data_IF_113912820799
#
_entry.id   IF_113912820799
#
_cell.length_a   1.000
_cell.length_b   1.000
_cell.length_c   1.000
_cell.angle_alpha   90.00
_cell.angle_beta   90.00
_cell.angle_gamma   90.00
#
_symmetry.space_group_name_H-M   'P 1'
#
loop_
_entity.id
_entity.type
_entity.pdbx_description
1 polymer ?
#
# COMPACT_ATOMS: atom_id res chain seq x y z
N UNK A 1 -14.27 46.58 32.87
CA UNK A 1 -13.87 46.32 31.88
C UNK A 1 -12.47 45.78 31.17
N UNK A 2 -12.13 44.79 30.86
CA UNK A 2 -13.14 44.50 29.43
C UNK A 2 -12.28 44.46 28.31
N UNK A 3 -11.08 43.63 28.24
CA UNK A 3 -10.68 42.54 26.68
C UNK A 3 -9.72 41.77 27.24
N UNK A 4 -9.64 40.17 26.52
CA UNK A 4 -9.75 40.02 25.38
C UNK A 4 -8.56 39.41 24.61
N UNK A 5 -8.56 38.22 24.83
CA UNK A 5 -7.41 37.29 23.93
C UNK A 5 -7.81 37.40 22.80
N UNK A 6 -6.48 37.71 21.71
CA UNK A 6 -6.08 37.07 20.72
C UNK A 6 -5.01 37.02 20.11
N UNK A 7 -4.37 35.90 19.90
CA UNK A 7 -3.37 35.36 18.64
C UNK A 7 -2.62 35.85 18.32
N UNK A 8 -1.38 35.49 17.96
CA UNK A 8 -0.63 35.73 17.18
C UNK A 8 0.58 34.23 16.81
N UNK A 9 0.45 33.60 15.46
CA UNK A 9 1.05 32.71 15.29
C UNK A 9 2.44 33.23 14.79
N UNK A 10 3.84 32.34 14.92
CA UNK A 10 4.87 32.25 13.84
C UNK A 10 5.96 31.31 14.53
N UNK A 11 6.23 30.48 13.05
CA UNK A 11 6.82 30.52 12.54
C UNK A 11 8.75 29.87 13.08
N UNK A 12 8.90 28.71 13.01
CA UNK A 12 10.30 28.14 12.94
C UNK A 12 11.23 29.10 12.37
N UNK A 13 12.30 29.30 13.27
CA UNK A 13 14.07 29.10 12.74
C UNK A 13 14.47 28.80 13.83
N UNK A 14 15.76 28.57 14.01
CA UNK A 14 17.05 27.77 14.68
C UNK A 14 17.80 28.32 15.20
N UNK A 15 18.18 27.32 15.96
CA UNK A 15 19.69 27.18 16.07
C UNK A 15 20.09 27.92 17.24
N UNK A 16 20.97 26.76 18.27
CA UNK A 16 22.11 26.94 19.02
C UNK A 16 21.54 27.52 20.60
N UNK A 17 20.85 26.52 21.90
CA UNK A 17 21.79 26.91 23.13
C UNK A 17 22.79 25.67 23.61
N UNK A 18 22.88 25.39 24.40
CA UNK A 18 24.29 24.86 25.27
C UNK A 18 23.46 24.05 26.28
N UNK A 19 24.19 22.94 26.66
CA UNK A 19 23.56 21.80 27.76
C UNK A 19 23.61 22.51 28.97
N UNK A 20 22.68 22.77 30.09
CA UNK A 20 23.09 22.56 31.39
C UNK A 20 21.94 21.73 32.15
N UNK A 21 22.55 20.71 32.64
CA UNK A 21 22.02 19.89 33.34
C UNK A 21 20.68 20.09 34.65
N UNK A 22 19.89 19.64 35.06
CA UNK A 22 19.49 19.58 35.92
C UNK A 22 18.86 17.87 36.27
N UNK A 23 18.80 17.40 37.20
CA UNK A 23 18.54 15.71 37.72
C UNK A 23 17.15 15.66 38.01
N UNK A 24 16.12 14.38 37.24
CA UNK A 24 15.04 14.75 37.66
C UNK A 24 14.48 13.21 36.89
N UNK A 25 14.86 11.87 37.51
CA UNK A 25 14.39 10.85 37.06
C UNK A 25 13.10 10.37 36.46
N UNK A 26 12.54 9.96 35.61
CA UNK A 26 11.91 9.48 34.86
C UNK A 26 12.00 8.52 33.98
N UNK A 27 11.95 6.89 33.92
CA UNK A 27 12.09 5.67 33.29
C UNK A 27 11.12 5.73 32.40
N UNK A 28 10.61 6.36 31.35
CA UNK A 28 9.95 5.52 30.43
C UNK A 28 10.95 4.67 29.15
N UNK A 29 11.21 3.36 29.05
CA UNK A 29 11.26 2.80 28.24
C UNK A 29 10.45 2.54 27.08
N UNK A 30 10.86 3.39 26.01
CA UNK A 30 10.47 3.27 24.42
C UNK A 30 11.08 2.62 23.74
N UNK A 31 10.90 1.20 23.39
CA UNK A 31 11.48 0.24 22.49
C UNK A 31 11.36 1.18 21.07
N UNK A 32 12.31 1.67 20.45
CA UNK A 32 12.30 2.24 19.30
C UNK A 32 13.73 1.11 18.85
N UNK A 33 13.47 0.09 18.09
CA UNK A 33 14.15 -0.66 16.79
C UNK A 33 14.36 0.13 16.72
N UNK A 34 15.64 1.37 16.55
CA UNK A 34 16.40 2.19 15.75
C UNK A 34 17.24 0.90 14.83
N UNK A 35 16.42 0.82 13.06
CA UNK A 35 17.68 0.12 12.30
C UNK A 35 19.07 1.30 11.98
N UNK A 36 20.12 0.96 12.63
CA UNK A 36 21.01 1.46 12.78
C UNK A 36 21.95 1.29 10.99
N UNK A 37 21.77 2.51 10.19
CA UNK A 37 22.99 2.58 9.55
C UNK A 37 24.18 3.28 9.69
N UNK A 38 24.81 2.17 9.49
CA UNK A 38 26.50 2.98 9.31
C UNK A 38 26.93 2.62 8.04
N UNK A 39 27.05 3.43 7.36
CA UNK A 39 28.20 3.59 5.88
C UNK A 39 29.15 3.74 6.76
N UNK A 40 30.11 2.57 6.81
CA UNK A 40 31.57 1.92 7.29
C UNK A 40 31.87 1.15 5.89
N UNK A 41 32.77 1.19 5.62
CA UNK A 41 33.72 0.62 4.66
C UNK A 41 33.82 -1.24 5.95
N UNK A 42 32.58 -1.50 6.54
CA UNK A 42 32.47 -3.11 6.91
C UNK A 42 31.37 -4.03 6.81
N UNK A 43 31.67 -5.33 7.12
CA UNK A 43 30.88 -6.15 7.03
C UNK A 43 29.17 -5.73 7.10
N UNK A 44 28.57 -5.87 6.27
CA UNK A 44 26.94 -5.79 6.76
C UNK A 44 26.78 -6.98 6.95
N UNK A 45 26.14 -6.93 8.60
CA UNK A 45 25.63 -7.87 9.22
C UNK A 45 24.29 -7.02 9.57
N UNK A 46 23.38 -7.95 9.14
CA UNK A 46 21.87 -7.90 9.11
C UNK A 46 21.50 -9.12 9.97
N UNK A 47 20.62 -8.55 11.02
CA UNK A 47 19.82 -10.27 11.60
C UNK A 47 18.87 -9.95 12.08
N UNK A 48 17.50 -10.85 12.03
CA UNK A 48 16.83 -10.86 13.14
C UNK A 48 16.65 -12.47 13.84
N UNK A 49 15.96 -11.96 15.06
CA UNK A 49 15.54 -13.53 16.03
C UNK A 49 14.33 -13.79 16.26
N UNK A 50 13.99 -14.77 15.77
CA UNK A 50 12.33 -14.68 15.97
C UNK A 50 11.97 -16.84 15.80
N UNK A 51 11.22 -16.81 16.83
CA UNK A 51 11.30 -18.62 17.27
C UNK A 51 12.33 -19.31 16.98
N UNK A 52 13.37 -18.58 17.84
CA UNK A 52 14.46 -19.33 18.08
C UNK A 52 15.49 -19.24 16.71
N UNK A 53 14.68 -18.85 15.95
CA UNK A 53 15.53 -18.53 14.29
C UNK A 53 16.30 -17.27 13.96
N UNK A 54 17.21 -17.48 13.77
CA UNK A 54 18.35 -16.14 13.54
C UNK A 54 18.97 -16.58 12.06
N UNK A 55 18.34 -15.65 11.27
CA UNK A 55 18.79 -15.24 9.52
C UNK A 55 19.79 -14.40 10.12
N UNK A 56 21.41 -14.23 9.69
CA UNK A 56 22.54 -13.43 9.80
C UNK A 56 22.78 -13.53 8.50
N UNK A 57 22.84 -12.46 7.49
CA UNK A 57 23.86 -12.13 6.36
C UNK A 57 24.83 -11.54 6.45
N UNK A 58 26.25 -12.64 5.88
CA UNK A 58 27.77 -11.66 6.16
C UNK A 58 28.11 -11.72 4.56
N UNK A 59 29.14 -10.55 4.62
CA UNK A 59 29.74 -10.88 3.04
C UNK A 59 30.01 -9.60 2.76
N UNK A 60 31.08 -9.17 1.50
CA UNK A 60 31.02 -8.18 0.25
C UNK A 60 30.05 -8.49 -0.66
N UNK A 61 29.14 -7.93 -1.50
CA UNK A 61 28.54 -8.38 -2.88
C UNK A 61 28.98 -9.27 -3.39
N UNK A 62 30.37 -9.76 -3.12
CA UNK A 62 30.42 -11.06 -4.22
C UNK A 62 30.73 -12.24 -3.12
N UNK A 63 30.62 -11.94 -2.12
CA UNK A 63 30.91 -13.31 -0.81
C UNK A 63 29.62 -13.68 -0.33
N UNK A 64 28.39 -13.12 -0.46
CA UNK A 64 27.16 -12.91 0.18
C UNK A 64 26.91 -14.07 0.66
N UNK A 65 27.23 -14.56 1.94
CA UNK A 65 26.56 -16.21 2.71
C UNK A 65 25.03 -15.21 3.81
N UNK A 66 24.12 -16.06 3.64
CA UNK A 66 22.98 -16.30 4.98
C UNK A 66 22.88 -17.47 5.45
N UNK A 67 22.87 -17.09 7.07
CA UNK A 67 23.35 -18.27 8.05
C UNK A 67 22.02 -18.18 8.49
N UNK A 68 21.66 -19.86 8.95
CA UNK A 68 20.19 -19.83 9.99
C UNK A 68 21.22 -20.80 10.86
N UNK A 69 21.34 -19.49 12.03
CA UNK A 69 22.18 -19.80 13.66
C UNK A 69 20.92 -20.36 14.53
N UNK A 70 20.82 -21.29 15.20
CA UNK A 70 20.26 -22.01 16.60
C UNK A 70 21.45 -21.55 17.38
N UNK A 71 21.23 -21.32 18.80
CA UNK A 71 21.37 -20.59 19.83
C UNK A 71 23.53 -20.80 20.09
N UNK A 72 23.98 -21.97 19.47
CA UNK A 72 25.49 -21.54 18.89
C UNK A 72 25.98 -22.29 17.99
N UNK A 73 25.03 -23.01 16.74
CA UNK A 73 25.65 -23.16 15.67
C UNK A 73 24.62 -22.41 14.62
N UNK A 74 25.84 -22.15 13.56
CA UNK A 74 25.26 -21.63 12.12
C UNK A 74 25.51 -21.97 10.89
N UNK A 75 24.51 -22.59 10.56
CA UNK A 75 24.97 -23.41 8.85
C UNK A 75 24.22 -22.44 7.72
N UNK A 76 25.05 -22.58 6.47
CA UNK A 76 25.28 -21.80 5.56
C UNK A 76 23.30 -22.26 5.00
N UNK A 77 22.93 -21.06 4.28
CA UNK A 77 21.77 -21.19 3.41
C UNK A 77 22.29 -21.22 2.27
N UNK A 78 21.50 -21.97 1.53
CA UNK A 78 22.11 -22.20 0.05
C UNK A 78 20.99 -21.14 -0.79
N UNK A 79 21.93 -20.45 -1.42
CA UNK A 79 21.17 -19.36 -2.33
C UNK A 79 20.81 -19.83 -3.57
N UNK A 80 19.65 -19.76 -4.14
CA UNK A 80 18.70 -20.18 -5.38
C UNK A 80 19.59 -19.58 -6.72
N UNK A 81 19.87 -19.98 -7.65
CA UNK A 81 20.32 -19.30 -8.83
C UNK A 81 19.57 -17.94 -9.20
N UNK A 82 17.96 -17.75 -8.50
CA UNK A 82 17.25 -16.33 -8.92
C UNK A 82 17.68 -15.36 -8.27
N UNK A 83 17.87 -15.75 -6.77
CA UNK A 83 18.81 -14.69 -5.92
C UNK A 83 19.76 -14.30 -6.40
N UNK A 84 20.84 -15.09 -6.80
CA UNK A 84 22.04 -14.34 -7.04
C UNK A 84 21.63 -13.41 -8.68
N UNK A 85 20.94 -13.76 -9.44
CA UNK A 85 20.63 -12.98 -10.37
C UNK A 85 19.78 -12.02 -10.31
N UNK A 86 18.78 -11.77 -9.44
CA UNK A 86 18.56 -10.54 -8.84
C UNK A 86 19.35 -9.75 -8.30
N UNK A 87 20.35 -9.85 -7.28
CA UNK A 87 21.61 -9.45 -6.66
C UNK A 87 22.35 -8.17 -7.73
N UNK A 88 22.62 -9.30 -8.89
CA UNK A 88 23.34 -9.10 -10.29
C UNK A 88 22.41 -8.07 -11.55
N UNK A 89 21.30 -8.11 -11.08
CA UNK A 89 20.32 -7.69 -11.58
C UNK A 89 20.47 -5.68 -11.14
N UNK A 90 20.56 -5.42 -9.91
CA UNK A 90 20.54 -4.31 -9.44
C UNK A 90 19.81 -4.22 -7.86
N UNK A 91 19.47 -5.49 -7.25
CA UNK A 91 18.82 -5.68 -6.30
C UNK A 91 19.92 -6.27 -5.20
N UNK A 92 20.53 -4.92 -4.82
CA UNK A 92 21.84 -5.27 -3.75
C UNK A 92 21.76 -4.97 -2.31
N UNK A 93 20.57 -3.75 -2.02
CA UNK A 93 20.02 -3.84 -0.54
C UNK A 93 19.44 -4.89 0.12
N UNK A 94 19.78 -5.55 0.89
CA UNK A 94 18.95 -6.76 1.57
C UNK A 94 18.62 -6.44 2.63
N UNK A 95 17.10 -6.73 3.44
CA UNK A 95 16.76 -7.21 4.72
C UNK A 95 16.32 -8.20 4.90
N UNK A 96 16.13 -8.36 6.46
CA UNK A 96 15.06 -9.60 6.60
C UNK A 96 14.13 -8.86 7.75
N UNK A 97 12.85 -9.46 6.87
CA UNK A 97 11.35 -9.23 8.13
C UNK A 97 10.14 -10.33 7.53
N UNK A 98 9.44 -10.27 8.47
CA UNK A 98 8.50 -11.16 8.59
C UNK A 98 7.35 -10.88 8.03
N UNK A 99 7.75 -10.93 6.57
CA UNK A 99 6.62 -10.45 5.69
C UNK A 99 4.78 -11.00 5.50
N UNK A 100 4.97 -12.60 6.17
CA UNK A 100 3.98 -13.55 6.04
C UNK A 100 3.36 -13.28 7.20
N UNK A 101 4.18 -13.14 8.29
CA UNK A 101 3.24 -12.81 9.95
C UNK A 101 3.19 -14.23 10.52
N UNK A 102 4.23 -15.10 9.95
CA UNK A 102 4.28 -16.77 10.41
C UNK A 102 5.08 -16.77 11.48
N UNK A 103 6.17 -15.49 11.77
CA UNK A 103 7.14 -15.64 12.91
C UNK A 103 8.14 -16.40 12.77
N UNK A 104 8.57 -16.34 10.94
CA UNK A 104 9.84 -16.72 10.39
C UNK A 104 9.92 -15.71 9.24
N UNK A 105 11.30 -15.00 9.28
CA UNK A 105 12.00 -14.24 8.29
C UNK A 105 11.97 -14.06 6.97
N UNK A 106 12.19 -13.65 6.40
CA UNK A 106 12.30 -13.87 4.63
C UNK A 106 13.19 -12.82 4.66
N UNK A 107 13.92 -13.25 2.99
CA UNK A 107 15.19 -12.34 2.85
C UNK A 107 15.06 -11.27 1.56
N UNK A 108 14.63 -10.32 1.98
CA UNK A 108 13.93 -9.28 0.48
C UNK A 108 15.02 -8.26 -0.01
N UNK A 109 15.42 -8.72 -1.16
CA UNK A 109 16.51 -7.95 -2.04
C UNK A 109 15.73 -6.57 -2.64
N UNK A 110 16.13 -5.36 -2.32
CA UNK A 110 15.39 -4.52 -3.23
C UNK A 110 16.67 -3.66 -3.84
N UNK A 111 16.16 -2.90 -5.21
CA UNK A 111 16.88 -2.54 -5.93
C UNK A 111 15.95 -1.29 -6.61
N UNK A 112 16.19 -0.21 -7.33
CA UNK A 112 15.72 0.61 -8.05
C UNK A 112 15.62 -0.02 -9.60
N UNK A 113 13.82 -0.06 -9.48
CA UNK A 113 13.46 0.04 -10.68
C UNK A 113 13.12 0.65 -11.80
N UNK A 114 13.31 1.40 -13.18
CA UNK A 114 13.70 2.28 -13.72
C UNK A 114 13.86 3.76 -13.68
N UNK A 115 14.71 4.06 -12.84
CA UNK A 115 14.71 5.24 -11.80
C UNK A 115 14.90 5.27 -10.19
N UNK A 116 14.18 5.83 -9.66
CA UNK A 116 14.53 5.80 -8.14
C UNK A 116 13.46 6.60 -7.65
N UNK A 117 11.95 6.47 -8.39
CA UNK A 117 10.80 6.39 -7.88
C UNK A 117 10.17 5.04 -7.01
N UNK A 118 10.72 4.21 -7.71
CA UNK A 118 9.85 2.80 -7.59
C UNK A 118 11.06 2.18 -7.04
N UNK A 119 11.46 1.71 -6.26
CA UNK A 119 12.42 0.79 -5.22
C UNK A 119 12.01 -0.03 -4.93
N UNK A 120 11.90 -1.03 -5.75
CA UNK A 120 11.17 -2.63 -6.07
C UNK A 120 12.01 -3.74 -5.38
N UNK A 121 11.40 -4.87 -4.97
CA UNK A 121 11.74 -5.87 -4.36
C UNK A 121 11.56 -7.39 -4.74
N UNK A 122 12.14 -8.23 -4.49
CA UNK A 122 12.51 -9.65 -4.75
C UNK A 122 12.36 -10.41 -3.34
N UNK A 123 11.31 -11.03 -2.90
CA UNK A 123 11.35 -11.47 -1.65
C UNK A 123 11.25 -13.02 -1.18
N UNK A 124 12.37 -13.72 -0.33
CA UNK A 124 12.33 -15.10 -0.52
C UNK A 124 12.11 -15.58 1.00
N UNK A 125 11.49 -16.78 0.44
CA UNK A 125 11.23 -17.34 2.04
C UNK A 125 12.46 -18.54 2.29
N UNK A 126 12.39 -18.29 3.69
CA UNK A 126 13.14 -19.15 4.55
C UNK A 126 12.28 -20.30 5.28
N UNK A 127 12.13 -21.73 4.74
CA UNK A 127 11.66 -22.68 5.59
C UNK A 127 12.71 -22.80 6.34
N UNK A 128 12.79 -23.05 7.93
CA UNK A 128 14.08 -23.60 8.63
C UNK A 128 14.99 -24.74 8.90
N UNK A 129 15.56 -24.76 8.90
CA UNK A 129 16.47 -26.37 9.00
C UNK A 129 17.87 -26.33 8.07
N UNK A 130 18.30 -25.34 7.66
CA UNK A 130 19.12 -25.30 6.36
C UNK A 130 18.94 -25.36 5.34
N UNK A 131 18.02 -24.97 4.69
CA UNK A 131 16.91 -25.35 3.59
C UNK A 131 17.69 -24.12 2.69
N UNK A 132 17.20 -24.26 1.67
CA UNK A 132 17.38 -23.42 0.03
C UNK A 132 16.23 -22.15 0.32
N UNK A 133 16.70 -20.67 -0.15
CA UNK A 133 15.32 -19.79 -0.33
C UNK A 133 14.84 -19.85 -1.65
N UNK A 134 13.46 -19.30 -1.44
CA UNK A 134 12.47 -19.67 -2.73
C UNK A 134 11.79 -18.57 -2.80
N UNK A 135 12.15 -18.18 -4.19
CA UNK A 135 11.32 -16.92 -4.16
C UNK A 135 10.08 -16.81 -4.16
N UNK A 136 8.85 -15.66 -3.20
CA UNK A 136 7.54 -15.89 -3.46
C UNK A 136 7.44 -14.85 -4.85
N UNK A 137 6.92 -15.66 -5.46
CA UNK A 137 6.25 -15.10 -6.84
C UNK A 137 5.03 -15.01 -7.35
N UNK A 138 3.95 -14.83 -8.09
CA UNK A 138 2.79 -14.45 -8.15
C UNK A 138 2.24 -13.50 -7.99
N UNK A 139 2.42 -12.26 -7.26
CA UNK A 139 1.92 -10.98 -7.18
C UNK A 139 1.65 -10.20 -8.76
N UNK A 140 0.28 -9.39 -8.62
CA UNK A 140 0.01 -8.98 -10.04
C UNK A 140 0.76 -8.21 -9.99
N UNK A 141 1.71 -6.83 -9.42
CA UNK A 141 2.29 -6.02 -9.90
C UNK A 141 4.21 -6.55 -8.79
N UNK A 142 4.52 -5.90 -9.49
CA UNK A 142 5.88 -6.03 -8.62
C UNK A 142 5.52 -4.93 -7.06
N UNK A 143 6.55 -5.80 -6.23
CA UNK A 143 6.40 -5.24 -5.23
C UNK A 143 7.50 -4.35 -4.70
N UNK A 144 7.16 -2.61 -4.93
CA UNK A 144 7.89 -1.48 -4.86
C UNK A 144 7.14 -0.62 -3.56
N UNK A 145 8.42 0.12 -2.76
CA UNK A 145 8.34 1.14 -1.84
C UNK A 145 7.32 0.11 -0.83
N UNK A 146 7.84 -1.05 -0.44
CA UNK A 146 6.75 -1.52 0.50
C UNK A 146 6.81 -1.31 2.15
N UNK A 147 5.82 -1.27 2.92
CA UNK A 147 5.78 -1.75 3.83
C UNK A 147 4.73 -2.81 4.05
N UNK A 148 5.21 -3.22 5.66
CA UNK A 148 4.38 -4.25 5.94
C UNK A 148 3.31 -3.31 7.39
N UNK A 149 2.50 -3.59 7.59
CA UNK A 149 0.85 -3.08 8.21
C UNK A 149 -0.11 -3.56 8.38
N UNK A 150 -0.58 -3.94 9.59
CA UNK A 150 -1.51 -4.58 10.27
C UNK A 150 -1.43 -5.89 9.80
N UNK A 151 -0.68 -7.02 9.49
CA UNK A 151 -0.01 -8.17 9.27
C UNK A 151 -0.09 -8.00 7.56
N UNK A 152 -0.16 -7.13 6.96
CA UNK A 152 -0.23 -6.96 5.27
C UNK A 152 0.93 -6.64 4.84
N UNK A 153 1.08 -7.00 3.56
CA UNK A 153 2.10 -6.44 2.59
C UNK A 153 1.75 -5.28 1.51
N UNK A 154 2.00 -4.06 2.12
CA UNK A 154 1.28 -2.96 0.77
C UNK A 154 2.44 -2.56 -0.14
N UNK A 155 2.38 -2.51 -1.18
CA UNK A 155 3.40 -2.19 -2.29
C UNK A 155 2.55 -0.73 -2.62
N UNK A 156 3.60 0.11 -2.57
CA UNK A 156 3.18 1.44 -2.81
C UNK A 156 4.10 1.81 -4.14
N UNK A 157 3.55 2.31 -5.97
CA UNK A 157 4.25 2.40 -6.72
C UNK A 157 3.60 3.15 -8.17
N UNK A 158 4.66 4.17 -8.58
CA UNK A 158 4.24 5.14 -9.43
C UNK A 158 4.14 4.62 -10.57
N UNK A 159 2.90 4.45 -11.61
CA UNK A 159 2.78 4.01 -12.85
C UNK A 159 1.93 5.24 -13.41
N UNK A 160 3.02 5.32 -14.69
CA UNK A 160 2.23 7.01 -15.56
C UNK A 160 2.66 7.78 -14.55
N UNK A 161 1.44 8.74 -14.55
CA UNK A 161 1.46 10.35 -13.60
C UNK A 161 0.82 9.78 -12.54
N UNK A 162 0.88 8.10 -12.18
CA UNK A 162 -0.33 8.09 -10.69
C UNK A 162 0.45 7.32 -10.05
N UNK A 163 -0.03 7.51 -8.60
CA UNK A 163 0.32 6.66 -7.80
C UNK A 163 -0.72 5.11 -7.16
N UNK A 164 -0.54 4.13 -6.94
CA UNK A 164 -0.72 2.74 -6.82
C UNK A 164 -0.88 2.45 -5.43
N UNK A 165 -1.15 1.44 -4.39
CA UNK A 165 -1.12 0.76 -3.31
C UNK A 165 -2.17 -0.34 -3.63
N UNK A 166 -1.34 -1.42 -3.85
CA UNK A 166 -1.88 -2.97 -3.78
C UNK A 166 -1.48 -3.78 -2.34
N UNK A 167 -2.39 -4.22 -1.69
CA UNK A 167 -2.60 -4.96 0.08
C UNK A 167 -2.85 -5.86 -1.02
N UNK A 168 -1.73 -6.64 0.33
CA UNK A 168 -1.83 -8.59 -0.25
C UNK A 168 -1.69 -8.73 1.49
N UNK A 169 -2.62 -10.03 1.83
CA UNK A 169 -2.22 -10.70 2.59
C UNK A 169 -1.20 -12.34 1.86
N UNK A 170 -0.08 -12.30 2.82
CA UNK A 170 0.99 -13.50 2.41
C UNK A 170 0.65 -14.20 3.29
N UNK A 171 0.86 -15.68 3.01
CA UNK A 171 0.68 -16.66 3.90
C UNK A 171 1.33 -18.32 3.61
N UNK A 172 2.49 -17.82 3.86
CA UNK A 172 3.70 -18.68 3.51
C UNK A 172 3.60 -18.41 1.70
N UNK A 173 3.83 -19.46 0.97
CA UNK A 173 3.98 -18.90 -0.25
C UNK A 173 2.49 -18.70 -0.91
N UNK A 174 1.37 -18.19 -0.31
CA UNK A 174 0.47 -18.13 -0.78
C UNK A 174 -0.01 -16.44 -0.74
N UNK A 175 -0.18 -15.94 -1.69
CA UNK A 175 -0.25 -14.74 -2.30
C UNK A 175 -1.71 -14.53 -2.77
N UNK A 176 -2.69 -13.36 -1.76
CA UNK A 176 -3.75 -12.93 -2.13
C UNK A 176 -3.75 -11.23 -2.08
N UNK A 177 -4.25 -10.99 -3.16
CA UNK A 177 -4.44 -9.45 -3.46
C UNK A 177 -5.60 -8.87 -2.72
N UNK A 178 -5.76 -8.04 -1.62
CA UNK A 178 -7.29 -8.03 -1.01
C UNK A 178 -7.60 -7.07 -1.73
N UNK A 179 -6.76 -5.74 -2.32
CA UNK A 179 -6.91 -4.70 -2.53
C UNK A 179 -5.95 -3.90 -3.55
N UNK A 180 -7.10 -3.09 -4.77
CA UNK A 180 -5.88 -2.16 -5.28
C UNK A 180 -6.22 -0.64 -5.61
N UNK A 181 -5.59 0.18 -4.99
CA UNK A 181 -5.72 1.55 -5.09
C UNK A 181 -5.50 2.58 -6.37
N UNK A 182 -5.73 3.53 -7.05
CA UNK A 182 -5.46 4.23 -8.20
C UNK A 182 -5.25 5.81 -7.90
N UNK A 183 -4.54 6.43 -8.31
CA UNK A 183 -4.84 8.01 -8.36
C UNK A 183 -4.72 8.47 -6.62
N UNK A 184 -3.79 7.41 -5.80
CA UNK A 184 -3.53 8.06 -4.37
C UNK A 184 -2.57 9.46 -4.59
N UNK A 185 -3.21 10.47 -3.77
CA UNK A 185 -3.16 12.02 -4.01
C UNK A 185 -4.16 12.89 -4.57
N UNK A 186 -4.72 11.97 -5.44
CA UNK A 186 -6.02 12.60 -5.90
C UNK A 186 -7.22 13.11 -5.45
N UNK A 187 -8.01 13.74 -6.03
CA UNK A 187 -9.08 14.31 -5.17
C UNK A 187 -9.87 13.10 -4.97
N UNK A 188 -9.96 11.95 -5.65
CA UNK A 188 -10.74 10.81 -5.31
C UNK A 188 -9.75 9.26 -5.62
N UNK A 189 -9.87 8.33 -5.01
CA UNK A 189 -8.74 6.91 -5.15
C UNK A 189 -9.96 6.51 -5.66
N UNK A 190 -9.88 5.60 -6.66
CA UNK A 190 -10.28 4.31 -7.49
C UNK A 190 -10.05 3.45 -7.06
N UNK A 191 -10.51 2.50 -6.25
CA UNK A 191 -10.12 1.32 -5.12
C UNK A 191 -11.40 -0.13 -6.54
N UNK A 192 -10.58 -1.21 -6.01
CA UNK A 192 -10.34 -2.19 -6.79
C UNK A 192 -10.62 -3.62 -5.07
N UNK A 193 -11.53 -3.97 -5.08
CA UNK A 193 -11.29 -4.85 -3.89
C UNK A 193 -11.65 -6.59 -4.78
N UNK A 194 -10.91 -7.37 -3.89
CA UNK A 194 -10.64 -8.76 -4.88
C UNK A 194 -11.49 -9.78 -3.74
N UNK A 195 -12.49 -9.81 -4.05
CA UNK A 195 -12.91 -11.37 -3.47
C UNK A 195 -12.51 -12.58 -3.35
N UNK A 196 -12.63 -13.42 -2.17
CA UNK A 196 -12.17 -14.92 -2.04
C UNK A 196 -12.94 -15.62 -3.20
N UNK A 197 -14.03 -15.49 -4.25
CA UNK A 197 -14.40 -16.48 -5.27
C UNK A 197 -13.83 -15.54 -6.54
N UNK A 198 -12.90 -15.03 -6.42
CA UNK A 198 -12.32 -14.18 -7.75
C UNK A 198 -13.10 -13.18 -8.50
N UNK A 199 -14.17 -12.62 -7.73
CA UNK A 199 -15.01 -11.09 -8.21
C UNK A 199 -14.08 -10.15 -7.90
N UNK A 200 -14.60 -9.04 -8.21
CA UNK A 200 -13.76 -7.76 -7.67
C UNK A 200 -14.97 -6.61 -7.67
N UNK A 201 -15.15 -5.78 -6.59
CA UNK A 201 -15.93 -4.90 -6.51
C UNK A 201 -15.32 -3.52 -6.80
N UNK A 202 -15.57 -2.48 -7.54
CA UNK A 202 -15.05 -1.47 -7.71
C UNK A 202 -15.87 0.14 -6.87
N UNK A 203 -15.25 0.87 -6.33
CA UNK A 203 -15.56 1.83 -5.76
C UNK A 203 -14.57 3.19 -5.69
N UNK A 204 -15.53 4.31 -5.71
CA UNK A 204 -14.44 5.41 -5.40
C UNK A 204 -14.70 5.83 -4.14
N UNK A 205 -13.30 6.50 -3.69
CA UNK A 205 -13.29 6.49 -2.20
C UNK A 205 -12.71 7.58 -1.63
N UNK A 206 -12.40 7.96 -0.63
CA UNK A 206 -11.52 9.47 0.17
C UNK A 206 -10.36 9.33 -0.54
N UNK A 207 -9.84 10.61 -0.47
CA UNK A 207 -8.27 10.20 -0.69
C UNK A 207 -7.12 10.17 0.50
N UNK A 208 -7.60 9.64 1.55
CA UNK A 208 -6.52 9.72 2.96
C UNK A 208 -5.31 8.74 2.18
N UNK A 209 -4.49 9.26 3.12
CA UNK A 209 -2.89 8.76 3.15
C UNK A 209 -3.42 7.18 3.69
N UNK A 210 -3.78 6.55 4.42
CA UNK A 210 -3.99 5.30 4.77
C UNK A 210 -5.38 4.73 4.50
N UNK A 211 -4.65 3.95 4.08
CA UNK A 211 -6.21 2.72 2.45
C UNK A 211 -7.22 2.48 3.73
N UNK A 212 -6.94 2.49 5.12
CA UNK A 212 -7.44 1.58 6.12
C UNK A 212 -8.81 2.50 6.09
N UNK A 213 -8.37 3.99 5.98
CA UNK A 213 -9.23 5.76 6.41
C UNK A 213 -10.02 5.82 5.58
N UNK A 214 -9.93 5.96 4.05
CA UNK A 214 -10.36 5.65 2.99
C UNK A 214 -11.84 5.38 2.99
N UNK A 215 -12.72 6.15 2.90
CA UNK A 215 -14.57 6.33 3.01
C UNK A 215 -15.10 6.05 1.59
N UNK A 216 -16.12 4.84 1.21
CA UNK A 216 -16.86 5.25 -0.04
C UNK A 216 -17.30 6.64 -0.40
N UNK A 217 -17.36 6.95 -1.71
CA UNK A 217 -18.21 8.51 -1.95
C UNK A 217 -19.19 8.25 -2.19
N UNK A 218 -19.71 8.87 -1.56
CA UNK A 218 -21.78 8.49 -2.15
C UNK A 218 -22.41 10.20 -2.42
N UNK A 219 -23.02 10.07 -3.08
CA UNK A 219 -23.90 10.98 -4.24
C UNK A 219 -25.22 10.90 -4.05
N UNK A 220 -26.16 12.49 -4.27
CA UNK A 220 -27.38 12.27 -4.02
C UNK A 220 -28.35 12.69 -6.04
N UNK A 221 -28.99 12.23 -6.08
CA UNK A 221 -29.67 12.65 -7.25
C UNK A 221 -30.65 13.69 -6.65
N UNK A 222 -30.01 14.75 -7.76
CA UNK A 222 -30.69 16.47 -7.68
C UNK A 222 -31.63 16.48 -8.45
N UNK A 223 -31.56 15.65 -9.81
CA UNK A 223 -33.00 16.02 -10.65
C UNK A 223 -33.67 15.26 -10.42
N UNK A 224 -35.39 15.46 -10.31
CA UNK A 224 -36.21 15.17 -10.51
C UNK A 224 -36.92 13.87 -10.89
N UNK A 225 -35.99 13.60 -12.25
CA UNK A 225 -35.55 12.41 -12.98
C UNK A 225 -34.21 12.10 -13.32
N UNK A 226 -33.63 11.21 -12.98
CA UNK A 226 -31.96 10.74 -13.06
C UNK A 226 -32.29 9.44 -14.37
N UNK A 227 -32.50 9.86 -15.51
CA UNK A 227 -32.06 8.12 -16.23
C UNK A 227 -30.92 7.75 -16.00
N UNK A 228 -31.41 6.23 -15.83
CA UNK A 228 -29.97 5.50 -15.71
C UNK A 228 -29.50 4.93 -17.55
N UNK A 229 -28.37 4.68 -17.58
CA UNK A 229 -27.58 4.26 -19.10
C UNK A 229 -26.73 3.10 -18.56
N UNK A 230 -26.85 2.27 -19.79
CA UNK A 230 -25.50 0.95 -20.05
C UNK A 230 -24.54 1.41 -19.84
N UNK A 231 -23.87 2.15 -19.81
CA UNK A 231 -22.71 2.55 -21.14
C UNK A 231 -22.86 4.58 -20.63
N UNK A 232 -21.54 5.08 -20.62
CA UNK A 232 -21.44 6.24 -20.26
C UNK A 232 -21.58 7.13 -21.77
N UNK A 233 -22.76 6.35 -22.16
CA UNK A 233 -22.90 7.54 -23.40
C UNK A 233 -24.75 7.90 -23.66
N UNK A 234 -25.62 8.82 -23.86
CA UNK A 234 -26.53 9.08 -24.17
C UNK A 234 -27.57 8.11 -25.44
N UNK A 235 -26.50 7.33 -25.80
CA UNK A 235 -27.43 6.81 -26.92
C UNK A 235 -27.79 5.07 -26.24
N UNK A 236 -27.16 4.70 -24.96
CA UNK A 236 -27.48 3.61 -23.93
C UNK A 236 -28.37 3.85 -23.05
N UNK A 237 -29.10 5.23 -23.15
CA UNK A 237 -30.23 5.08 -22.19
C UNK A 237 -31.28 4.27 -21.75
N UNK A 238 -31.57 3.46 -20.66
CA UNK A 238 -31.99 2.89 -20.66
C UNK A 238 -33.61 3.33 -20.01
N UNK A 239 -35.16 2.46 -19.74
CA UNK A 239 -36.24 2.83 -19.34
C UNK A 239 -36.15 2.89 -17.62
N UNK A 240 -35.13 2.69 -16.95
CA UNK A 240 -34.82 3.21 -15.52
C UNK A 240 -34.01 3.92 -15.40
N UNK A 241 -34.49 5.15 -13.66
CA UNK A 241 -34.02 6.08 -13.68
C UNK A 241 -34.10 6.22 -11.82
N UNK A 242 -33.38 7.27 -11.40
CA UNK A 242 -33.53 7.12 -10.32
C UNK A 242 -34.17 8.97 -9.93
N UNK A 243 -34.95 8.91 -8.75
CA UNK A 243 -35.64 9.98 -8.35
C UNK A 243 -34.52 11.12 -7.68
N UNK A 244 -35.14 12.52 -7.41
CA UNK A 244 -34.27 13.33 -6.66
C UNK A 244 -34.27 12.58 -5.39
N UNK A 245 -33.40 12.62 -4.46
CA UNK A 245 -32.72 12.01 -3.40
C UNK A 245 -32.50 10.91 -2.86
N UNK A 246 -32.30 9.93 -4.25
CA UNK A 246 -31.78 8.94 -4.15
C UNK A 246 -30.29 8.64 -3.75
N UNK A 247 -29.86 8.02 -2.82
CA UNK A 247 -28.67 8.05 -2.16
C UNK A 247 -28.17 6.73 -3.06
N UNK A 248 -26.69 7.51 -4.26
CA UNK A 248 -25.30 5.92 -4.72
C UNK A 248 -24.60 6.53 -4.17
N UNK A 249 -24.12 5.14 -4.06
CA UNK A 249 -22.27 4.55 -4.37
C UNK A 249 -21.68 5.52 -5.35
N UNK A 250 -20.52 6.37 -5.50
CA UNK A 250 -19.95 5.96 -7.64
C UNK A 250 -19.10 5.24 -7.21
N UNK A 251 -18.67 4.62 -8.20
CA UNK A 251 -18.06 3.22 -8.64
C UNK A 251 -17.13 3.31 -9.34
N UNK A 252 -17.24 4.87 -10.71
CA UNK A 252 -16.21 4.58 -11.70
C UNK A 252 -16.51 5.95 -12.47
N UNK A 253 -15.73 6.98 -12.97
CA UNK A 253 -15.66 8.34 -13.42
C UNK A 253 -15.15 8.14 -15.39
N UNK A 254 -16.05 8.96 -16.20
CA UNK A 254 -15.23 8.93 -17.58
C UNK A 254 -16.23 10.33 -18.06
N UNK A 255 -15.00 11.00 -18.37
CA UNK A 255 -14.86 11.72 -19.71
C UNK A 255 -15.19 11.11 -21.01
N UNK A 256 -16.01 11.58 -21.73
CA UNK A 256 -16.36 11.58 -23.02
C UNK A 256 -15.90 12.42 -24.24
N UNK A 257 -14.67 12.11 -25.04
CA UNK A 257 -13.91 13.02 -25.67
C UNK A 257 -14.71 14.16 -26.68
N UNK A 258 -16.27 13.25 -26.47
CA UNK A 258 -17.07 13.98 -28.11
C UNK A 258 -18.04 14.93 -26.72
N UNK A 259 -18.15 15.10 -25.82
CA UNK A 259 -18.84 15.81 -24.82
C UNK A 259 -18.41 16.59 -23.78
N UNK A 260 -18.48 17.69 -23.41
CA UNK A 260 -18.69 18.44 -22.16
C UNK A 260 -19.08 17.89 -20.58
N UNK A 261 -19.33 16.41 -21.34
CA UNK A 261 -20.44 15.76 -20.49
C UNK A 261 -19.72 14.71 -19.31
N UNK A 262 -19.64 14.84 -17.79
CA UNK A 262 -19.04 13.91 -17.28
C UNK A 262 -20.19 12.77 -16.86
N UNK A 263 -19.62 11.43 -16.77
CA UNK A 263 -20.70 10.39 -16.45
C UNK A 263 -19.72 9.28 -15.25
N UNK A 264 -21.18 9.19 -13.96
CA UNK A 264 -20.34 8.51 -12.90
C UNK A 264 -21.25 6.83 -13.25
N UNK A 265 -19.86 6.18 -12.89
CA UNK A 265 -20.78 4.58 -12.69
C UNK A 265 -21.20 4.60 -11.27
N UNK A 266 -22.54 4.20 -10.85
CA UNK A 266 -23.18 4.43 -9.72
C UNK A 266 -24.17 2.75 -9.30
N UNK A 267 -23.30 2.68 -7.91
CA UNK A 267 -24.42 1.49 -7.60
C UNK A 267 -25.56 2.38 -6.58
N UNK A 268 -26.32 1.90 -6.96
CA UNK A 268 -28.53 2.15 -6.05
C UNK A 268 -28.86 0.80 -5.15
N UNK A 269 -29.03 0.60 -3.99
CA UNK A 269 -30.12 -0.70 -3.63
C UNK A 269 -30.69 -0.26 -3.49
N UNK A 270 -32.25 -0.93 -4.14
CA UNK A 270 -33.67 -0.26 -4.25
C UNK A 270 -34.06 -0.80 -2.32
N UNK A 271 -35.06 -0.24 -2.45
CA UNK A 271 -36.01 -0.89 -1.01
C UNK A 271 -36.26 -2.19 -0.59
N UNK A 272 -36.04 -2.77 -1.85
CA UNK A 272 -36.08 -4.50 -1.92
C UNK A 272 -34.52 -5.51 -1.89
N UNK A 273 -33.80 -4.45 -1.22
CA UNK A 273 -31.87 -4.93 -1.57
C UNK A 273 -31.69 -5.16 -2.94
N UNK A 274 -32.50 -5.08 -3.81
CA UNK A 274 -31.61 -5.43 -5.26
C UNK A 274 -30.90 -4.56 -5.99
N UNK A 275 -29.49 -4.55 -5.95
CA UNK A 275 -28.53 -3.81 -6.00
C UNK A 275 -28.65 -3.62 -7.94
N UNK A 276 -28.64 -2.25 -8.31
CA UNK A 276 -28.64 -1.26 -9.81
C UNK A 276 -27.02 -0.98 -9.76
N UNK A 277 -26.35 -1.34 -10.85
CA UNK A 277 -24.84 -0.59 -11.39
C UNK A 277 -25.79 -0.32 -12.99
N UNK A 278 -25.25 1.26 -12.54
CA UNK A 278 -25.81 1.64 -14.19
C UNK A 278 -24.54 3.33 -14.38
N UNK A 279 -24.75 3.69 -15.28
CA UNK A 279 -24.09 5.09 -15.38
C UNK A 279 -25.16 6.04 -15.20
N UNK A 280 -25.07 7.14 -15.33
CA UNK A 280 -25.66 8.60 -14.54
C UNK A 280 -24.73 9.55 -14.92
N UNK A 281 -25.37 10.59 -16.00
CA UNK A 281 -25.27 12.00 -16.24
C UNK A 281 -24.55 13.03 -15.12
N UNK A 282 -23.24 13.42 -14.62
CA UNK A 282 -22.94 13.98 -13.76
C UNK A 282 -23.58 15.19 -12.82
N UNK A 283 -24.49 15.81 -14.17
CA UNK A 283 -25.58 17.00 -13.70
C UNK A 283 -26.76 16.56 -13.19
N UNK A 284 -27.01 15.32 -12.91
CA UNK A 284 -28.10 14.60 -12.16
C UNK A 284 -27.51 14.60 -10.62
N UNK A 285 -26.38 14.54 -10.59
CA UNK A 285 -25.50 14.24 -8.88
C UNK A 285 -25.19 15.84 -8.13
N UNK A 286 -25.30 15.43 -7.07
CA UNK A 286 -25.00 16.52 -6.33
C UNK A 286 -23.74 16.33 -6.25
N UNK A 287 -22.98 15.47 -6.38
CA UNK A 287 -21.55 15.08 -6.59
C UNK A 287 -21.06 15.10 -8.17
N UNK A 288 -20.94 16.39 -8.59
CA UNK A 288 -20.35 16.82 -10.10
C UNK A 288 -19.01 17.34 -10.34
N UNK A 289 -18.01 16.61 -10.02
CA UNK A 289 -16.50 17.47 -10.61
C UNK A 289 -16.03 16.94 -12.25
#
# INVERSE_FOLDING_TARGET
MGAKVRRIESFLKCFNVKLKCTAGSLFVSLLLSVGVYAYAEGKTEVSDTRNNLKLQITGESSLLSIQDCDFSECKDVRLPASFLKSFNEGYSNIYIEDVTSDGHPEVILTGPEHGVVNICSKIYIYHGGGGELKEITGFKHQICNYRIKNGRLISSYRSEAKWHEDVYLVSGDKIALELSDSCIGCDEVNRTIYLPDGETEKMMVSSDADYTLRKPIFSKIIADRAALYGGPDASKKTKMYLIKNDSVALLDFRETESSTRYWYKVKYITNKGKEIKAWVICDSLEYCK
#
